data_IF_340353111601
#
_entry.id   IF_340353111601
#
_cell.length_a   1.000
_cell.length_b   1.000
_cell.length_c   1.000
_cell.angle_alpha   90.00
_cell.angle_beta   90.00
_cell.angle_gamma   90.00
#
_symmetry.space_group_name_H-M   'P 1'
#
loop_
_entity.id
_entity.type
_entity.pdbx_description
1 polymer ?
#
# COMPACT_ATOMS: atom_id res chain seq x y z
N UNK A 1 -16.81 -91.79 -22.57
CA UNK A 1 -16.26 -90.71 -23.40
C UNK A 1 -15.84 -89.53 -21.93
N UNK A 2 -14.35 -90.09 -21.99
CA UNK A 2 -13.37 -89.53 -20.44
C UNK A 2 -13.64 -87.68 -20.47
N UNK A 3 -13.70 -87.22 -19.55
CA UNK A 3 -13.25 -85.68 -19.41
C UNK A 3 -13.32 -85.50 -17.64
N UNK A 4 -11.99 -85.65 -17.08
CA UNK A 4 -11.92 -85.28 -15.73
C UNK A 4 -11.49 -83.50 -15.56
N UNK A 5 -12.46 -83.16 -14.33
CA UNK A 5 -11.84 -82.08 -13.95
C UNK A 5 -11.20 -82.47 -12.86
N UNK A 6 -10.40 -81.77 -12.25
CA UNK A 6 -9.97 -81.41 -10.49
C UNK A 6 -10.61 -80.39 -9.71
N UNK A 7 -10.64 -80.31 -8.30
CA UNK A 7 -11.12 -79.44 -7.63
C UNK A 7 -9.43 -78.48 -7.33
N UNK A 8 -9.80 -77.63 -7.29
CA UNK A 8 -8.53 -76.77 -6.50
C UNK A 8 -9.29 -75.48 -5.58
N UNK A 9 -9.23 -75.66 -4.45
CA UNK A 9 -9.85 -74.66 -3.12
C UNK A 9 -8.78 -73.27 -3.25
N UNK A 10 -9.61 -72.88 -3.13
CA UNK A 10 -8.63 -71.33 -2.53
C UNK A 10 -9.13 -70.80 -1.79
N UNK A 11 -8.88 -70.89 -0.03
CA UNK A 11 -9.51 -70.50 0.75
C UNK A 11 -9.12 -68.50 0.67
N UNK A 12 -10.33 -67.80 0.80
CA UNK A 12 -10.03 -66.04 1.33
C UNK A 12 -10.71 -66.17 2.73
N UNK A 13 -9.66 -65.76 3.56
CA UNK A 13 -9.51 -65.61 5.08
C UNK A 13 -10.14 -63.78 5.09
N UNK A 14 -11.72 -63.74 5.66
CA UNK A 14 -12.18 -62.03 5.45
C UNK A 14 -11.86 -61.62 6.61
N UNK A 15 -11.16 -60.44 7.18
CA UNK A 15 -10.81 -59.87 8.22
C UNK A 15 -11.95 -59.17 8.74
N UNK A 16 -12.97 -59.12 9.41
CA UNK A 16 -14.15 -57.71 9.63
C UNK A 16 -13.19 -57.04 10.47
N UNK A 17 -13.86 -55.44 10.56
CA UNK A 17 -13.19 -54.78 11.51
C UNK A 17 -13.79 -55.13 12.93
N UNK A 18 -13.15 -55.01 13.77
CA UNK A 18 -12.98 -54.89 15.62
C UNK A 18 -13.41 -53.71 16.03
N UNK A 19 -14.22 -54.06 16.28
CA UNK A 19 -14.97 -52.98 17.45
C UNK A 19 -14.26 -53.54 19.42
N UNK A 20 -13.85 -52.08 19.28
CA UNK A 20 -13.71 -51.31 21.35
C UNK A 20 -13.31 -50.06 21.05
N UNK A 21 -14.43 -49.67 21.94
CA UNK A 21 -14.62 -49.71 23.47
C UNK A 21 -13.32 -47.70 23.64
N UNK A 22 -14.21 -47.06 24.50
CA UNK A 22 -13.90 -45.92 25.12
C UNK A 22 -13.05 -45.51 25.94
N UNK A 23 -12.04 -45.23 25.99
CA UNK A 23 -11.41 -43.54 26.83
C UNK A 23 -10.69 -43.12 26.76
N UNK A 24 -10.50 -42.14 27.36
CA UNK A 24 -9.99 -40.84 27.85
C UNK A 24 -9.74 -39.37 26.80
N UNK A 25 -10.77 -38.77 27.66
CA UNK A 25 -10.60 -37.21 27.37
C UNK A 25 -8.55 -36.56 27.32
N UNK A 26 -8.59 -36.00 26.58
CA UNK A 26 -7.37 -35.14 26.48
C UNK A 26 -8.09 -33.70 25.75
N UNK A 27 -8.44 -32.42 26.47
CA UNK A 27 -8.48 -31.52 25.83
C UNK A 27 -7.74 -30.52 25.65
N UNK A 28 -7.12 -30.01 24.30
CA UNK A 28 -6.44 -29.41 24.06
C UNK A 28 -8.05 -28.35 23.40
N UNK A 29 -7.50 -27.10 24.49
CA UNK A 29 -8.76 -25.87 24.05
C UNK A 29 -8.09 -25.08 23.11
N UNK A 30 -9.02 -25.17 22.19
CA UNK A 30 -9.10 -23.87 21.20
C UNK A 30 -9.37 -22.49 21.54
N UNK A 31 -8.34 -21.80 21.96
CA UNK A 31 -8.89 -20.82 22.61
C UNK A 31 -9.55 -20.05 21.31
N UNK A 32 -11.17 -19.63 21.69
CA UNK A 32 -11.64 -18.73 21.28
C UNK A 32 -10.39 -17.13 21.05
N UNK A 33 -9.67 -16.56 20.09
CA UNK A 33 -9.61 -15.26 20.50
C UNK A 33 -10.79 -14.52 20.11
N UNK A 34 -11.25 -13.89 20.57
CA UNK A 34 -12.53 -12.44 20.74
C UNK A 34 -11.47 -11.79 20.06
N UNK A 35 -11.81 -11.12 18.64
CA UNK A 35 -11.26 -10.02 18.69
C UNK A 35 -11.83 -9.02 19.19
N UNK A 36 -10.74 -8.39 20.01
CA UNK A 36 -10.70 -6.87 20.69
C UNK A 36 -11.71 -5.70 19.89
N UNK A 37 -12.48 -4.89 20.34
CA UNK A 37 -12.11 -3.67 19.40
C UNK A 37 -11.28 -2.70 19.45
N UNK A 38 -10.79 -2.10 18.49
CA UNK A 38 -9.85 -1.26 18.63
C UNK A 38 -10.14 0.05 19.31
N UNK A 39 -9.57 0.33 19.91
CA UNK A 39 -9.52 1.49 20.70
C UNK A 39 -9.57 2.93 19.74
N UNK A 40 -10.60 3.75 20.02
CA UNK A 40 -10.32 5.06 19.04
C UNK A 40 -9.24 6.04 19.27
N UNK A 41 -8.36 6.26 18.30
CA UNK A 41 -7.66 7.71 18.90
C UNK A 41 -8.44 9.10 18.97
N UNK A 42 -8.36 9.73 20.38
CA UNK A 42 -9.14 10.56 20.87
C UNK A 42 -8.06 11.76 19.81
N UNK A 43 -8.52 12.47 19.18
CA UNK A 43 -8.33 13.98 18.74
C UNK A 43 -8.49 15.24 19.41
N UNK A 44 -7.43 15.32 19.95
CA UNK A 44 -7.26 17.05 20.67
C UNK A 44 -7.21 18.08 19.48
N UNK A 45 -7.89 18.97 19.14
CA UNK A 45 -8.20 19.76 18.50
C UNK A 45 -7.33 20.93 19.43
N UNK A 46 -5.96 21.49 18.94
CA UNK A 46 -5.37 22.95 19.59
C UNK A 46 -5.08 23.71 18.60
N UNK A 47 -5.86 24.69 18.47
CA UNK A 47 -5.58 25.81 17.40
C UNK A 47 -3.70 26.50 17.67
N UNK A 48 -3.78 27.13 16.64
CA UNK A 48 -2.46 28.10 15.97
C UNK A 48 -1.23 27.56 15.31
N UNK A 49 -1.16 28.42 14.53
CA UNK A 49 0.07 28.12 13.69
C UNK A 49 1.03 27.21 13.91
N UNK A 50 1.35 26.45 13.10
CA UNK A 50 3.43 25.50 13.35
C UNK A 50 2.48 23.88 12.76
N UNK A 51 3.36 23.72 12.01
CA UNK A 51 3.67 22.01 11.41
C UNK A 51 3.24 20.89 12.25
N UNK A 52 1.76 19.79 11.91
CA UNK A 52 1.93 19.06 12.47
C UNK A 52 2.32 17.88 12.38
N UNK A 53 3.92 17.20 12.96
CA UNK A 53 4.27 16.27 12.64
C UNK A 53 3.91 15.19 13.06
N UNK A 54 3.65 13.99 12.04
CA UNK A 54 3.08 12.95 12.29
C UNK A 54 4.51 12.32 12.42
N UNK A 55 4.64 11.74 13.85
CA UNK A 55 5.66 11.01 14.20
C UNK A 55 5.34 9.17 13.72
N UNK A 56 6.15 8.87 12.99
CA UNK A 56 5.87 7.38 12.57
C UNK A 56 6.59 6.62 13.69
N UNK A 57 5.69 5.94 14.43
CA UNK A 57 6.81 4.91 15.21
C UNK A 57 5.95 3.13 14.83
N UNK A 58 6.88 3.07 14.05
CA UNK A 58 7.10 1.32 13.43
C UNK A 58 7.50 0.64 14.74
N UNK A 59 6.19 -0.40 15.47
CA UNK A 59 6.37 -1.18 15.85
C UNK A 59 6.93 -2.71 15.23
N UNK A 60 8.35 -2.61 15.23
CA UNK A 60 8.69 -4.28 14.75
C UNK A 60 8.45 -5.05 16.34
N UNK A 61 7.99 -5.67 16.16
CA UNK A 61 7.99 -7.08 17.15
C UNK A 61 9.25 -8.07 17.02
N UNK A 62 9.73 -8.65 18.22
CA UNK A 62 11.17 -8.62 17.90
C UNK A 62 11.23 -10.19 17.89
N UNK A 63 12.43 -10.63 16.93
CA UNK A 63 13.32 -11.87 17.82
C UNK A 63 15.00 -11.14 17.71
N UNK A 64 15.55 -11.43 19.03
CA UNK A 64 16.45 -10.79 19.45
C UNK A 64 18.13 -11.49 18.67
N UNK A 65 19.02 -10.60 19.00
CA UNK A 65 20.72 -10.61 19.29
C UNK A 65 21.46 -8.98 19.40
N UNK A 66 21.74 -9.16 20.01
CA UNK A 66 22.88 -8.73 20.42
C UNK A 66 23.82 -7.26 20.04
N UNK A 67 24.02 -6.51 20.69
CA UNK A 67 24.85 -5.74 20.66
C UNK A 67 24.54 -3.97 20.73
N UNK A 68 24.21 -2.82 21.89
CA UNK A 68 25.77 -2.67 22.25
C UNK A 68 26.87 -1.35 21.42
N UNK A 69 26.19 -0.23 22.50
CA UNK A 69 27.15 0.89 23.13
C UNK A 69 26.73 2.19 22.07
N UNK A 70 26.91 3.52 22.77
CA UNK A 70 27.58 4.60 23.00
C UNK A 70 26.65 5.73 22.09
N UNK A 71 26.10 6.32 23.34
CA UNK A 71 25.74 7.47 23.38
C UNK A 71 27.09 9.09 22.84
N UNK A 72 27.12 10.21 22.85
CA UNK A 72 28.01 11.29 22.53
C UNK A 72 27.50 12.12 21.69
N UNK A 73 26.71 13.23 22.84
CA UNK A 73 26.31 14.33 22.40
C UNK A 73 27.60 15.47 22.23
N UNK A 74 28.31 16.42 21.41
CA UNK A 74 29.07 17.13 21.62
C UNK A 74 28.30 18.60 21.23
N UNK A 75 28.29 19.52 22.78
CA UNK A 75 28.28 20.74 22.34
C UNK A 75 29.13 21.67 23.80
N UNK A 76 29.88 21.87 22.74
CA UNK A 76 31.12 22.64 23.96
C UNK A 76 31.53 23.96 23.25
N UNK A 77 30.84 24.99 24.55
CA UNK A 77 30.74 26.23 24.39
C UNK A 77 32.22 26.63 24.29
N UNK A 78 32.79 27.77 24.51
CA UNK A 78 34.49 28.12 24.97
C UNK A 78 33.86 30.11 25.27
N UNK A 79 34.29 30.27 26.54
CA UNK A 79 34.18 31.46 26.80
C UNK A 79 35.20 30.97 27.73
N UNK A 80 36.38 32.20 28.06
CA UNK A 80 37.34 32.01 29.03
C UNK A 80 38.02 33.54 29.28
N UNK A 81 37.65 34.91 29.88
CA UNK A 81 38.69 35.31 29.44
C UNK A 81 39.59 35.81 30.82
N UNK A 82 40.33 36.04 30.78
CA UNK A 82 41.47 36.50 31.42
C UNK A 82 42.50 37.81 31.15
N UNK A 83 42.53 38.99 31.50
CA UNK A 83 43.03 39.55 32.77
C UNK A 83 44.33 39.71 33.05
N UNK A 84 45.22 40.74 33.31
CA UNK A 84 46.59 41.08 33.42
C UNK A 84 47.20 42.15 33.08
N UNK A 85 46.98 43.18 33.28
CA UNK A 85 47.88 44.18 33.11
C UNK A 85 49.38 43.91 33.95
N UNK A 86 50.83 44.34 33.52
CA UNK A 86 51.58 44.91 34.44
C UNK A 86 52.63 46.26 33.98
N UNK A 87 52.90 47.27 34.31
CA UNK A 87 52.85 47.98 34.72
C UNK A 87 55.30 48.20 35.12
N UNK A 88 55.84 48.70 34.43
CA UNK A 88 57.29 48.92 35.19
C UNK A 88 57.68 50.34 34.41
N UNK A 89 57.90 51.73 35.46
CA UNK A 89 58.40 51.72 36.36
C UNK A 89 60.26 51.70 36.54
N UNK A 90 60.64 52.83 37.07
CA UNK A 90 62.03 53.38 37.18
C UNK A 90 62.96 54.02 36.45
N UNK A 91 63.07 55.38 36.47
CA UNK A 91 63.66 56.29 37.60
C UNK A 91 65.30 56.39 37.51
N UNK A 92 66.14 57.73 37.26
CA UNK A 92 67.54 58.09 37.71
C UNK A 92 67.58 59.64 36.55
N UNK A 93 68.46 60.15 37.26
CA UNK A 93 68.82 60.99 38.26
C UNK A 93 69.71 62.05 38.32
N UNK A 94 69.20 63.12 38.70
CA UNK A 94 69.81 64.34 38.77
C UNK A 94 71.42 64.35 38.99
N UNK A 95 71.87 65.57 38.44
CA UNK A 95 73.34 65.95 39.24
C UNK A 95 73.72 67.76 39.12
N UNK A 96 73.09 68.55 39.66
CA UNK A 96 73.42 69.70 40.23
C UNK A 96 74.85 70.28 40.29
N UNK A 97 75.68 71.54 39.71
CA UNK A 97 76.62 72.07 39.87
C UNK A 97 77.85 72.38 39.25
N UNK A 98 78.53 73.43 38.82
CA UNK A 98 79.27 73.70 38.04
C UNK A 98 79.21 74.64 37.29
N UNK A 99 79.17 75.92 37.58
CA UNK A 99 79.53 77.23 37.18
C UNK A 99 80.74 77.18 36.14
N UNK A 100 80.79 77.57 34.71
CA UNK A 100 81.63 78.20 33.87
C UNK A 100 80.61 78.80 32.65
N UNK A 101 80.65 79.96 31.98
CA UNK A 101 80.16 80.42 31.01
C UNK A 101 80.56 80.04 29.58
N UNK A 102 80.15 78.96 29.05
CA UNK A 102 80.61 78.42 27.61
C UNK A 102 79.71 77.58 26.82
N UNK A 103 77.91 78.17 27.37
CA UNK A 103 76.63 77.17 26.41
C UNK A 103 76.20 78.17 25.83
N UNK A 104 76.52 77.88 24.44
CA UNK A 104 76.06 77.77 23.06
C UNK A 104 76.46 76.63 21.92
N UNK A 105 77.05 76.02 22.19
CA UNK A 105 77.62 75.42 20.60
C UNK A 105 78.20 73.76 21.10
N UNK A 106 77.59 73.68 22.17
CA UNK A 106 77.57 71.90 21.96
C UNK A 106 76.37 71.97 22.05
N UNK A 107 74.75 72.23 22.19
CA UNK A 107 73.62 72.13 22.20
C UNK A 107 73.16 71.43 20.24
N UNK A 108 73.94 72.36 19.59
CA UNK A 108 73.34 72.11 18.03
C UNK A 108 73.86 70.98 17.41
N UNK A 109 75.16 70.48 18.07
CA UNK A 109 75.85 69.19 17.67
C UNK A 109 75.35 68.31 18.33
N UNK A 110 75.22 68.16 19.25
CA UNK A 110 74.44 66.89 20.22
C UNK A 110 72.71 66.71 19.53
N UNK A 111 72.34 68.24 19.07
CA UNK A 111 70.68 67.40 18.55
C UNK A 111 70.84 66.91 16.87
N UNK A 112 71.82 67.29 16.06
CA UNK A 112 72.44 66.81 14.94
C UNK A 112 72.97 65.74 15.25
N UNK A 113 73.22 64.94 16.00
CA UNK A 113 73.65 63.68 16.81
C UNK A 113 73.11 62.59 16.74
N UNK A 114 71.37 63.42 17.67
CA UNK A 114 70.31 62.35 17.64
C UNK A 114 69.70 62.38 16.70
N UNK A 115 69.15 63.21 15.54
CA UNK A 115 68.56 63.08 14.54
C UNK A 115 69.56 62.26 13.26
N UNK A 116 70.94 62.34 13.51
CA UNK A 116 71.55 61.10 12.95
C UNK A 116 71.40 59.67 13.38
N UNK A 117 71.50 59.54 14.89
CA UNK A 117 71.48 58.21 15.20
C UNK A 117 69.92 58.11 14.71
N UNK A 118 69.04 58.58 15.14
CA UNK A 118 67.42 58.51 15.14
C UNK A 118 67.20 57.52 13.57
N UNK A 119 67.65 58.50 12.13
CA UNK A 119 68.04 58.54 11.11
C UNK A 119 68.49 57.01 10.78
N UNK A 120 69.85 56.44 11.75
CA UNK A 120 70.86 55.45 11.44
C UNK A 120 69.44 54.00 11.45
N UNK A 121 68.52 54.26 13.06
CA UNK A 121 67.73 53.66 13.71
C UNK A 121 66.87 53.10 12.90
N UNK A 122 66.13 54.09 12.04
CA UNK A 122 65.47 53.99 10.83
C UNK A 122 65.64 53.48 9.40
N UNK A 123 67.11 53.73 9.56
CA UNK A 123 67.39 52.83 8.02
C UNK A 123 67.54 51.32 8.42
N UNK A 124 68.24 51.19 9.61
CA UNK A 124 67.94 49.81 10.29
C UNK A 124 66.96 48.85 10.06
N UNK A 125 65.96 49.95 10.55
CA UNK A 125 64.52 49.24 10.80
C UNK A 125 63.63 49.02 8.98
N UNK A 126 63.85 49.91 8.17
CA UNK A 126 64.00 49.62 6.98
C UNK A 126 64.43 48.39 5.99
N UNK A 127 65.93 48.44 6.11
CA UNK A 127 66.51 47.07 6.08
C UNK A 127 66.04 45.82 6.64
N UNK A 128 65.44 46.17 7.92
CA UNK A 128 65.21 44.61 8.40
C UNK A 128 63.82 44.45 7.85
N UNK A 129 62.76 45.28 7.91
CA UNK A 129 61.36 45.25 6.99
C UNK A 129 61.68 44.92 5.47
N UNK A 130 62.31 45.31 4.83
CA UNK A 130 62.87 44.78 3.41
C UNK A 130 63.51 42.98 3.20
N UNK A 131 63.92 42.80 4.50
CA UNK A 131 64.08 41.66 4.74
C UNK A 131 63.60 40.60 5.18
N UNK A 132 62.70 40.82 5.79
CA UNK A 132 61.11 40.79 6.40
C UNK A 132 60.29 40.30 5.16
N UNK A 133 60.01 40.98 4.42
CA UNK A 133 59.14 40.97 2.78
C UNK A 133 59.86 40.49 2.34
N UNK A 134 61.36 40.34 1.83
CA UNK A 134 61.81 39.00 0.87
C UNK A 134 61.27 37.99 1.80
N UNK A 135 61.55 37.62 2.52
CA UNK A 135 61.18 36.26 3.53
C UNK A 135 60.01 35.94 3.29
N UNK A 136 59.13 36.81 3.70
CA UNK A 136 57.26 36.25 3.15
C UNK A 136 57.15 36.41 1.32
N UNK A 137 57.65 36.81 1.10
CA UNK A 137 57.27 36.97 -0.94
C UNK A 137 58.09 35.30 -0.94
N UNK A 138 59.07 35.08 -0.75
CA UNK A 138 59.52 33.51 -0.68
C UNK A 138 58.53 32.44 -0.36
N UNK A 139 58.03 32.75 0.95
CA UNK A 139 57.36 32.12 1.55
C UNK A 139 56.10 31.39 0.64
N UNK A 140 55.28 32.74 0.21
CA UNK A 140 54.25 33.05 -0.68
C UNK A 140 54.60 32.29 -1.98
N UNK A 141 55.70 32.34 -2.54
CA UNK A 141 56.34 31.20 -3.93
C UNK A 141 55.80 30.03 -3.54
N UNK A 142 56.79 29.97 -2.52
CA UNK A 142 56.63 28.24 -2.33
C UNK A 142 55.50 27.87 -1.32
N UNK A 143 54.59 28.69 -1.23
CA UNK A 143 53.55 28.26 -0.72
C UNK A 143 52.35 27.97 -2.04
N UNK A 144 52.51 28.93 -3.09
CA UNK A 144 51.60 28.99 -4.79
C UNK A 144 52.41 27.22 -5.06
N UNK A 145 53.69 27.38 -5.27
CA UNK A 145 54.19 26.15 -5.67
C UNK A 145 53.93 24.81 -5.13
N UNK A 146 54.34 24.78 -3.80
CA UNK A 146 53.44 23.74 -2.86
C UNK A 146 52.03 23.02 -3.21
N UNK A 147 51.22 24.34 -3.13
CA UNK A 147 49.93 23.77 -3.53
C UNK A 147 49.38 24.63 -4.20
N UNK A 148 50.31 24.13 -5.68
CA UNK A 148 49.74 24.34 -6.88
C UNK A 148 48.07 24.17 -7.16
N UNK A 149 47.53 24.49 -8.36
CA UNK A 149 46.16 24.54 -8.62
C UNK A 149 45.32 23.18 -7.85
N UNK A 150 44.41 23.11 -7.08
CA UNK A 150 43.87 22.50 -6.40
C UNK A 150 42.76 21.40 -7.80
N UNK A 151 42.77 22.50 -8.99
CA UNK A 151 42.19 21.51 -9.99
C UNK A 151 42.69 20.28 -10.77
N UNK A 152 44.35 19.57 -10.24
CA UNK A 152 44.87 18.27 -10.59
C UNK A 152 44.92 17.46 -9.62
N UNK A 153 43.88 17.34 -8.19
CA UNK A 153 44.05 16.08 -7.68
C UNK A 153 43.09 14.97 -8.94
N UNK A 154 44.07 13.98 -9.21
CA UNK A 154 43.27 13.21 -9.96
C UNK A 154 42.58 11.99 -9.17
N UNK A 155 41.13 12.63 -9.57
CA UNK A 155 39.85 11.95 -9.34
C UNK A 155 39.17 10.62 -10.01
N UNK A 156 40.48 10.41 -11.37
CA UNK A 156 40.05 9.36 -12.27
C UNK A 156 39.95 7.63 -11.48
N UNK A 157 40.52 7.77 -10.63
CA UNK A 157 40.75 6.23 -9.76
C UNK A 157 39.06 5.99 -8.61
N UNK A 158 38.63 7.08 -8.64
CA UNK A 158 37.07 7.03 -8.15
C UNK A 158 35.96 7.00 -9.26
N UNK A 159 36.28 7.52 -10.54
CA UNK A 159 35.22 7.38 -11.69
C UNK A 159 35.11 5.84 -11.93
N UNK A 160 36.32 5.07 -11.92
CA UNK A 160 35.79 3.37 -12.17
C UNK A 160 34.86 3.23 -10.82
N UNK A 161 35.30 3.34 -9.45
CA UNK A 161 34.69 2.73 -8.42
C UNK A 161 33.17 3.00 -8.23
N UNK A 162 32.74 4.46 -8.81
CA UNK A 162 31.65 4.56 -8.98
C UNK A 162 30.83 4.67 -10.38
N UNK A 163 31.74 3.97 -10.97
CA UNK A 163 30.98 3.13 -12.46
C UNK A 163 30.22 1.72 -12.08
N UNK A 164 31.49 1.07 -11.67
CA UNK A 164 30.96 -0.66 -10.57
C UNK A 164 29.94 -0.69 -9.64
N UNK A 165 30.22 0.73 -9.07
CA UNK A 165 28.93 0.40 -7.51
C UNK A 165 27.47 0.76 -8.62
N UNK A 166 27.89 1.90 -9.72
CA UNK A 166 26.44 1.82 -10.34
C UNK A 166 25.90 0.81 -10.95
N UNK A 167 27.00 -0.13 -12.03
CA UNK A 167 26.39 -1.11 -12.69
C UNK A 167 25.85 -2.53 -11.37
N UNK A 168 26.48 -2.35 -9.98
CA UNK A 168 26.23 -3.18 -8.99
C UNK A 168 24.62 -2.85 -8.86
N UNK A 169 24.21 -1.56 -8.78
CA UNK A 169 23.23 -1.32 -7.96
C UNK A 169 21.82 -1.38 -9.30
N UNK A 170 22.48 -1.32 -10.81
CA UNK A 170 21.70 -1.88 -11.51
C UNK A 170 21.42 -3.34 -11.81
N UNK A 171 22.61 -4.24 -11.81
CA UNK A 171 22.17 -5.37 -11.18
C UNK A 171 21.36 -6.14 -10.64
N UNK A 172 21.58 -5.26 -9.33
CA UNK A 172 20.55 -5.71 -7.92
C UNK A 172 19.15 -5.52 -8.68
N UNK A 173 19.18 -4.39 -9.14
CA UNK A 173 17.35 -3.89 -9.41
C UNK A 173 16.88 -4.98 -10.15
N UNK A 174 17.04 -4.88 -11.43
CA UNK A 174 17.64 -6.24 -12.36
C UNK A 174 17.01 -7.79 -11.63
N UNK A 175 17.83 -7.91 -11.28
CA UNK A 175 17.77 -9.00 -9.96
C UNK A 175 16.73 -8.79 -9.53
N UNK A 176 16.47 -8.42 -8.07
CA UNK A 176 15.01 -7.72 -7.48
C UNK A 176 13.94 -7.88 -8.87
N UNK A 177 14.00 -7.66 -9.63
CA UNK A 177 12.39 -7.32 -10.33
C UNK A 177 12.20 -8.47 -11.29
N UNK A 178 13.20 -10.08 -11.09
CA UNK A 178 13.57 -11.04 -11.59
C UNK A 178 12.87 -11.84 -10.19
N UNK A 179 13.33 -11.45 -9.70
CA UNK A 179 12.85 -12.10 -8.06
C UNK A 179 11.30 -11.96 -7.82
N UNK A 180 10.78 -10.94 -7.97
CA UNK A 180 9.53 -10.65 -7.84
C UNK A 180 8.65 -11.19 -8.89
N UNK A 181 8.85 -11.45 -10.29
CA UNK A 181 8.44 -11.83 -11.32
C UNK A 181 8.41 -13.42 -11.41
N UNK A 182 9.23 -13.83 -10.71
CA UNK A 182 9.34 -15.13 -9.99
C UNK A 182 8.46 -15.84 -8.89
N UNK A 183 8.39 -14.60 -7.63
CA UNK A 183 7.28 -14.77 -6.56
C UNK A 183 5.95 -14.89 -7.53
N UNK A 184 5.62 -13.91 -8.05
CA UNK A 184 4.20 -13.42 -8.85
C UNK A 184 4.23 -14.79 -9.59
N UNK A 185 5.14 -15.10 -10.37
CA UNK A 185 4.52 -16.75 -11.39
C UNK A 185 4.08 -18.28 -10.44
N UNK A 186 5.21 -17.80 -9.04
CA UNK A 186 4.65 -19.13 -7.75
C UNK A 186 3.79 -19.07 -7.76
N UNK A 187 2.96 -17.61 -7.36
CA UNK A 187 1.62 -17.25 -6.54
C UNK A 187 0.96 -17.94 -7.70
N UNK A 188 0.68 -17.48 -9.13
CA UNK A 188 -0.16 -17.32 -9.93
C UNK A 188 -0.49 -19.65 -9.98
N UNK A 189 0.56 -19.78 -10.03
CA UNK A 189 0.78 -21.24 -10.51
C UNK A 189 0.21 -22.00 -9.17
N UNK A 190 0.59 -21.63 -7.97
CA UNK A 190 -0.25 -22.46 -6.90
C UNK A 190 -1.71 -21.83 -6.61
N UNK A 191 -2.30 -20.60 -7.04
CA UNK A 191 -3.49 -20.19 -7.12
C UNK A 191 -4.25 -21.05 -8.32
N UNK A 192 -3.84 -21.52 -9.57
CA UNK A 192 -4.32 -22.26 -10.34
C UNK A 192 -4.24 -23.12 -9.79
N UNK A 193 -3.53 -23.94 -9.09
CA UNK A 193 -3.71 -25.56 -8.32
C UNK A 193 -4.17 -25.28 -7.25
N UNK A 194 -4.53 -24.35 -6.48
CA UNK A 194 -5.83 -24.25 -5.51
C UNK A 194 -6.83 -24.26 -6.31
N UNK A 195 -7.52 -23.44 -7.18
CA UNK A 195 -8.67 -23.50 -8.42
C UNK A 195 -8.97 -25.19 -8.71
N UNK A 196 -7.92 -25.73 -8.94
CA UNK A 196 -8.01 -27.11 -9.84
C UNK A 196 -8.92 -27.99 -8.67
N UNK A 197 -7.77 -28.15 -7.20
CA UNK A 197 -8.43 -28.62 -6.58
C UNK A 197 -9.77 -28.41 -5.85
N UNK A 198 -10.25 -27.28 -5.52
CA UNK A 198 -11.54 -26.40 -5.02
C UNK A 198 -12.37 -27.24 -6.40
N UNK A 199 -12.25 -26.88 -7.53
CA UNK A 199 -13.05 -27.91 -8.37
C UNK A 199 -13.11 -29.56 -8.57
N UNK A 200 -12.28 -30.08 -8.32
CA UNK A 200 -12.27 -31.26 -8.17
C UNK A 200 -12.74 -31.56 -7.02
N UNK A 201 -12.47 -30.99 -5.97
CA UNK A 201 -13.02 -31.21 -4.45
C UNK A 201 -15.08 -31.13 -4.73
N UNK A 202 -15.40 -29.92 -5.52
CA UNK A 202 -16.52 -29.31 -5.96
C UNK A 202 -17.37 -31.03 -6.88
N UNK A 203 -16.47 -31.09 -7.82
CA UNK A 203 -16.99 -32.60 -8.37
C UNK A 203 -17.16 -33.99 -7.55
N UNK A 204 -16.20 -34.08 -6.53
CA UNK A 204 -15.80 -35.66 -5.98
C UNK A 204 -17.39 -35.33 -4.95
N UNK A 205 -17.90 -33.91 -4.41
CA UNK A 205 -18.42 -34.28 -3.35
C UNK A 205 -20.14 -34.20 -4.38
N UNK A 206 -20.09 -33.66 -5.46
CA UNK A 206 -21.30 -33.79 -6.35
C UNK A 206 -21.62 -35.63 -6.75
N UNK A 207 -20.24 -36.12 -6.65
CA UNK A 207 -20.30 -37.40 -7.30
C UNK A 207 -20.82 -38.56 -5.79
N UNK A 208 -20.37 -37.72 -4.79
CA UNK A 208 -20.69 -38.65 -3.69
C UNK A 208 -21.98 -38.47 -3.07
N UNK A 209 -22.77 -37.44 -3.72
CA UNK A 209 -23.45 -36.85 -3.07
C UNK A 209 -24.54 -37.82 -4.14
N UNK A 210 -24.37 -37.82 -5.48
CA UNK A 210 -25.22 -39.00 -5.86
C UNK A 210 -24.83 -40.83 -5.82
N UNK A 211 -23.82 -40.64 -5.41
CA UNK A 211 -23.87 -42.33 -4.74
C UNK A 211 -24.80 -42.12 -3.97
N UNK A 212 -24.32 -41.01 -2.93
CA UNK A 212 -25.42 -41.95 -1.73
C UNK A 212 -26.80 -41.66 -2.30
N UNK A 213 -27.63 -41.03 -3.05
CA UNK A 213 -28.80 -41.42 -3.89
C UNK A 213 -29.39 -42.68 -4.45
N UNK A 214 -28.25 -42.83 -5.16
CA UNK A 214 -28.16 -43.87 -5.67
C UNK A 214 -28.44 -45.10 -4.88
N UNK A 215 -27.67 -45.02 -3.74
CA UNK A 215 -27.65 -45.84 -2.44
C UNK A 215 -29.01 -46.13 -2.19
N UNK A 216 -29.68 -44.94 -1.70
CA UNK A 216 -30.85 -44.84 -1.05
C UNK A 216 -32.01 -45.86 -2.23
N UNK A 217 -32.16 -44.97 -3.05
CA UNK A 217 -33.14 -45.71 -4.21
C UNK A 217 -33.00 -47.25 -4.52
N UNK A 218 -31.42 -48.12 -4.16
CA UNK A 218 -31.42 -49.10 -4.22
C UNK A 218 -32.07 -50.16 -2.89
N UNK A 219 -31.70 -49.04 -1.64
CA UNK A 219 -32.35 -49.51 -0.30
C UNK A 219 -33.71 -49.04 -0.76
N UNK A 220 -34.62 -48.09 -0.73
CA UNK A 220 -36.21 -48.20 -1.57
C UNK A 220 -36.42 -49.20 -2.14
N UNK A 221 -35.46 -49.68 -3.50
CA UNK A 221 -36.00 -50.54 -4.44
C UNK A 221 -35.94 -51.89 -3.81
N UNK A 222 -35.30 -52.18 -3.06
CA UNK A 222 -34.69 -53.45 -2.35
C UNK A 222 -36.21 -53.50 -1.05
N UNK A 223 -36.67 -52.94 -0.48
CA UNK A 223 -37.73 -52.30 0.42
C UNK A 223 -39.16 -52.92 -0.05
N UNK A 224 -38.95 -52.03 -1.40
CA UNK A 224 -40.32 -52.58 -2.41
C UNK A 224 -40.61 -53.82 -2.68
N UNK A 225 -39.37 -54.82 -3.37
CA UNK A 225 -39.00 -56.38 -3.52
C UNK A 225 -39.14 -57.29 -2.39
N UNK A 226 -38.86 -57.13 -1.09
CA UNK A 226 -39.36 -57.24 0.20
C UNK A 226 -40.84 -57.46 0.30
N UNK A 227 -41.70 -55.85 0.43
CA UNK A 227 -42.57 -55.71 0.40
C UNK A 227 -43.50 -56.41 -0.94
N UNK A 228 -43.21 -56.94 -1.66
CA UNK A 228 -44.25 -57.34 -2.89
C UNK A 228 -43.85 -59.22 -2.61
N UNK A 229 -42.54 -59.42 -1.52
CA UNK A 229 -42.35 -60.65 -1.47
C UNK A 229 -43.16 -61.21 -0.34
N UNK A 230 -43.22 -60.30 0.29
CA UNK A 230 -44.44 -60.46 1.59
C UNK A 230 -45.89 -60.56 1.16
N UNK A 231 -46.53 -59.74 0.32
CA UNK A 231 -47.44 -59.95 -0.38
C UNK A 231 -47.57 -61.26 -1.00
N UNK A 232 -46.64 -61.97 -1.53
CA UNK A 232 -47.03 -62.78 -2.57
C UNK A 232 -46.94 -64.27 -1.68
N UNK A 233 -46.02 -63.99 -0.19
CA UNK A 233 -46.41 -64.97 0.47
C UNK A 233 -47.83 -65.13 1.60
N UNK A 234 -48.29 -63.42 1.41
CA UNK A 234 -49.68 -63.73 2.73
C UNK A 234 -50.60 -64.31 1.19
N UNK A 235 -50.47 -63.99 0.14
CA UNK A 235 -51.19 -64.55 -0.77
C UNK A 235 -51.20 -65.87 -1.46
N UNK A 236 -50.26 -66.85 -0.87
CA UNK A 236 -50.28 -68.54 -1.18
C UNK A 236 -50.46 -68.76 0.36
N UNK A 237 -50.29 -68.49 1.48
CA UNK A 237 -50.90 -68.70 2.82
C UNK A 237 -52.72 -68.83 2.54
N UNK A 238 -53.18 -67.43 2.14
CA UNK A 238 -54.32 -67.63 1.83
C UNK A 238 -54.92 -68.84 0.69
N UNK A 239 -54.16 -68.69 -0.55
CA UNK A 239 -54.82 -70.10 -1.44
C UNK A 239 -55.01 -71.39 -0.72
N UNK A 240 -53.52 -71.47 0.29
CA UNK A 240 -53.21 -72.63 1.19
C UNK A 240 -54.52 -72.58 1.96
N UNK A 241 -54.48 -71.91 2.50
CA UNK A 241 -55.85 -71.84 3.94
C UNK A 241 -57.11 -71.68 3.00
N UNK A 242 -57.36 -71.64 1.64
CA UNK A 242 -58.77 -71.81 0.96
C UNK A 242 -58.73 -73.57 0.26
N UNK A 243 -58.09 -74.23 0.27
CA UNK A 243 -57.63 -74.97 -0.32
C UNK A 243 -57.98 -76.29 0.67
N UNK A 244 -57.34 -75.95 2.22
CA UNK A 244 -57.31 -76.69 3.04
C UNK A 244 -58.67 -76.89 3.25
N UNK A 245 -59.07 -75.45 3.87
CA UNK A 245 -61.06 -75.25 4.08
C UNK A 245 -61.83 -76.25 3.23
N UNK A 246 -61.77 -75.82 1.92
CA UNK A 246 -62.66 -76.90 0.91
C UNK A 246 -62.21 -78.28 1.12
N UNK A 247 -61.09 -78.75 0.99
CA UNK A 247 -60.79 -80.22 1.61
C UNK A 247 -61.27 -80.41 2.66
N UNK A 248 -61.81 -79.61 3.72
CA UNK A 248 -61.94 -79.63 4.88
C UNK A 248 -63.89 -80.16 4.90
N UNK A 249 -64.24 -78.92 4.49
CA UNK A 249 -65.65 -78.95 3.63
C UNK A 249 -66.02 -80.17 2.93
N UNK A 250 -65.05 -80.54 1.90
CA UNK A 250 -65.25 -81.84 0.89
C UNK A 250 -65.34 -83.18 1.96
N UNK A 251 -64.25 -83.02 2.81
CA UNK A 251 -64.60 -84.06 3.41
C UNK A 251 -66.10 -84.21 5.02
N UNK A 252 -66.18 -83.10 5.42
CA UNK A 252 -67.25 -82.97 5.68
C UNK A 252 -68.44 -83.37 5.25
N UNK A 253 -68.63 -83.05 3.61
CA UNK A 253 -69.39 -83.16 2.74
C UNK A 253 -69.61 -84.91 2.44
N UNK A 254 -68.16 -85.40 2.44
CA UNK A 254 -68.18 -86.96 2.42
C UNK A 254 -68.56 -87.59 3.38
N UNK A 255 -67.95 -87.05 4.50
CA UNK A 255 -69.04 -87.56 5.78
C UNK A 255 -70.43 -87.76 5.66
N UNK A 256 -70.81 -86.90 5.61
CA UNK A 256 -72.37 -86.52 5.52
C UNK A 256 -72.66 -87.60 4.18
N UNK A 257 -72.25 -87.65 3.07
CA UNK A 257 -72.56 -88.97 2.00
C UNK A 257 -72.49 -90.48 2.42
N UNK A 258 -71.37 -90.42 2.85
CA UNK A 258 -70.93 -91.88 3.28
C UNK A 258 -71.08 -92.52 4.70
N UNK A 259 -72.72 -91.28 5.20
CA UNK A 259 -73.10 -92.49 6.21
C UNK A 259 -74.60 -92.85 5.39
N UNK A 260 -74.21 -94.06 5.04
CA UNK A 260 -75.31 -95.27 5.34
C UNK A 260 -74.63 -95.75 6.48
N UNK A 261 -74.68 -95.85 7.88
CA UNK A 261 -74.37 -96.61 8.68
C UNK A 261 -75.72 -96.38 9.49
N UNK A 262 -76.03 -97.68 9.74
CA UNK A 262 -77.39 -98.10 10.66
C UNK A 262 -76.38 -97.86 12.20
N UNK A 263 -77.43 -97.02 13.13
CA UNK A 263 -76.39 -96.50 14.39
C UNK A 263 -77.54 -97.31 15.10
N UNK A 264 -77.48 -98.83 15.40
CA UNK A 264 -78.28 -99.42 16.53
C UNK A 264 -77.45 -98.71 18.06
N UNK A 265 -78.34 -97.73 19.20
CA UNK A 265 -78.37 -97.19 19.71
C UNK A 265 -77.58 -97.98 21.03
N UNK A 266 -76.91 -98.08 21.08
CA UNK A 266 -76.14 -98.69 22.24
C UNK A 266 -75.75 -97.27 23.59
N UNK A 267 -76.80 -97.45 24.21
CA UNK A 267 -76.85 -96.03 24.97
C UNK A 267 -75.66 -96.20 26.63
N UNK A 268 -74.78 -95.60 25.63
CA UNK A 268 -73.46 -95.25 26.62
C UNK A 268 -74.20 -93.90 27.70
N UNK A 269 -73.83 -94.27 28.84
CA UNK A 269 -74.47 -93.60 29.93
C UNK A 269 -74.91 -92.03 29.46
N UNK A 270 -76.04 -91.55 29.70
CA UNK A 270 -76.18 -90.19 29.74
C UNK A 270 -75.17 -88.92 29.72
N UNK A 271 -74.66 -88.67 28.64
CA UNK A 271 -74.10 -87.69 28.57
C UNK A 271 -74.92 -86.44 29.01
N UNK A 272 -74.52 -85.77 30.57
CA UNK A 272 -74.97 -84.50 30.38
C UNK A 272 -75.81 -83.81 29.34
N UNK A 273 -76.13 -83.78 29.04
CA UNK A 273 -76.84 -82.31 27.75
C UNK A 273 -76.72 -81.08 28.39
N UNK A 274 -76.56 -80.85 29.48
CA UNK A 274 -76.12 -79.43 30.33
C UNK A 274 -74.63 -79.56 30.33
N UNK A 275 -73.98 -80.55 30.12
CA UNK A 275 -72.54 -80.60 30.16
C UNK A 275 -71.84 -79.82 28.54
N UNK A 276 -72.64 -80.67 27.68
CA UNK A 276 -72.59 -80.44 25.95
C UNK A 276 -73.07 -78.99 25.98
N UNK A 277 -74.05 -78.21 26.29
CA UNK A 277 -74.27 -77.34 25.96
C UNK A 277 -74.10 -75.91 27.10
N UNK A 278 -72.89 -76.40 28.47
CA UNK A 278 -72.03 -75.69 28.68
C UNK A 278 -70.94 -75.61 27.95
N UNK A 279 -70.15 -77.05 27.68
CA UNK A 279 -69.16 -76.32 26.63
C UNK A 279 -69.45 -75.86 25.28
N UNK A 280 -70.21 -76.09 24.50
CA UNK A 280 -70.72 -74.95 23.36
C UNK A 280 -70.39 -73.87 24.13
N UNK A 281 -71.48 -73.22 25.05
CA UNK A 281 -71.58 -71.88 25.42
C UNK A 281 -70.28 -71.12 25.74
N UNK A 282 -69.21 -72.28 26.64
CA UNK A 282 -67.86 -71.86 27.01
C UNK A 282 -67.36 -71.42 25.40
N UNK A 283 -67.41 -72.52 24.59
CA UNK A 283 -66.83 -71.87 23.41
C UNK A 283 -66.87 -70.72 22.73
N UNK A 284 -68.34 -70.06 22.58
CA UNK A 284 -69.04 -69.29 21.92
C UNK A 284 -68.71 -68.34 23.12
N UNK A 285 -68.49 -68.29 24.20
CA UNK A 285 -67.96 -67.25 24.93
C UNK A 285 -66.60 -66.90 24.88
N UNK A 286 -65.74 -67.99 24.99
CA UNK A 286 -63.99 -67.94 24.63
C UNK A 286 -64.09 -67.20 23.08
N UNK A 287 -64.90 -67.41 21.99
CA UNK A 287 -64.57 -66.53 20.34
C UNK A 287 -64.95 -65.45 20.87
N UNK A 288 -65.99 -65.04 21.91
CA UNK A 288 -66.42 -63.51 21.97
C UNK A 288 -65.29 -62.89 22.73
N UNK A 289 -64.57 -63.95 23.59
CA UNK A 289 -63.73 -63.03 24.39
C UNK A 289 -61.93 -62.71 23.36
N UNK A 290 -62.36 -63.89 22.80
CA UNK A 290 -61.15 -64.04 21.72
C UNK A 290 -61.19 -62.66 20.94
N UNK A 291 -62.36 -62.78 19.96
CA UNK A 291 -62.51 -61.48 19.21
C UNK A 291 -62.47 -60.37 20.16
N UNK A 292 -63.18 -59.78 20.98
CA UNK A 292 -63.38 -58.83 21.43
C UNK A 292 -61.64 -57.95 22.49
N UNK A 293 -60.86 -59.29 22.75
CA UNK A 293 -59.26 -59.25 22.88
C UNK A 293 -58.07 -58.66 21.45
N UNK A 294 -59.24 -59.13 19.97
CA UNK A 294 -58.40 -59.36 18.91
C UNK A 294 -58.88 -57.47 19.04
N UNK A 295 -60.08 -57.44 18.99
CA UNK A 295 -60.58 -55.40 18.04
C UNK A 295 -59.60 -54.70 19.54
N UNK A 296 -59.52 -54.71 20.29
CA UNK A 296 -59.03 -54.23 21.60
C UNK A 296 -57.18 -53.93 21.07
N UNK A 297 -56.86 -55.28 20.97
CA UNK A 297 -55.46 -55.33 20.38
C UNK A 297 -55.02 -54.31 19.00
N UNK A 298 -56.01 -54.84 18.01
CA UNK A 298 -56.23 -53.79 16.88
C UNK A 298 -56.10 -52.66 16.89
N UNK A 299 -57.08 -51.91 17.85
CA UNK A 299 -57.34 -50.62 18.06
C UNK A 299 -56.34 -50.06 19.37
N UNK A 300 -55.55 -50.73 19.64
CA UNK A 300 -54.70 -50.51 20.58
C UNK A 300 -53.18 -50.18 19.64
N UNK A 301 -53.00 -50.99 18.74
CA UNK A 301 -51.92 -51.16 17.99
C UNK A 301 -52.27 -49.63 16.86
N UNK A 302 -53.00 -49.61 16.11
CA UNK A 302 -53.63 -48.43 15.79
C UNK A 302 -53.34 -47.23 16.10
N UNK A 303 -53.85 -47.03 17.35
CA UNK A 303 -53.77 -46.00 18.17
C UNK A 303 -52.20 -45.22 18.38
N UNK A 304 -51.03 -46.32 18.90
CA UNK A 304 -49.55 -46.48 19.30
C UNK A 304 -49.77 -46.09 17.80
N UNK A 305 -49.79 -46.69 16.51
CA UNK A 305 -48.81 -46.21 15.36
C UNK A 305 -49.25 -44.53 15.12
N UNK A 306 -50.82 -44.29 15.03
CA UNK A 306 -50.87 -43.07 14.84
C UNK A 306 -50.11 -41.79 15.79
N UNK A 307 -50.54 -42.27 17.13
CA UNK A 307 -49.29 -41.51 18.02
C UNK A 307 -48.15 -41.45 17.75
N UNK A 308 -47.30 -42.41 17.61
CA UNK A 308 -45.68 -42.48 16.61
C UNK A 308 -45.74 -41.55 15.75
N UNK A 309 -47.00 -41.77 14.55
CA UNK A 309 -47.14 -40.55 13.23
C UNK A 309 -46.91 -39.10 13.86
N UNK A 310 -47.67 -38.98 14.94
CA UNK A 310 -48.28 -37.59 15.15
C UNK A 310 -46.70 -37.32 15.84
N UNK A 311 -45.96 -37.98 16.74
CA UNK A 311 -44.85 -37.45 17.37
C UNK A 311 -43.57 -37.36 16.47
N UNK A 312 -43.52 -37.79 15.33
CA UNK A 312 -42.53 -37.83 14.28
C UNK A 312 -42.90 -36.70 13.09
N UNK A 313 -44.10 -36.57 13.02
CA UNK A 313 -44.70 -34.90 12.34
C UNK A 313 -44.73 -34.27 13.25
N UNK A 314 -44.63 -34.57 14.37
CA UNK A 314 -44.61 -32.69 15.17
C UNK A 314 -42.63 -32.50 15.37
N UNK A 315 -42.02 -33.33 15.63
CA UNK A 315 -40.35 -33.32 15.41
C UNK A 315 -40.11 -32.51 14.20
N UNK A 316 -40.95 -33.44 12.69
CA UNK A 316 -40.38 -32.91 11.84
C UNK A 316 -40.60 -31.60 11.58
N UNK A 317 -42.05 -31.12 11.42
CA UNK A 317 -42.76 -29.53 11.83
C UNK A 317 -41.51 -28.59 12.88
N UNK A 318 -41.43 -28.94 13.89
CA UNK A 318 -40.11 -28.16 14.96
C UNK A 318 -38.73 -28.13 14.06
N UNK A 319 -38.48 -28.88 13.71
CA UNK A 319 -36.92 -29.07 13.05
C UNK A 319 -37.09 -28.19 11.41
N UNK A 320 -38.11 -28.20 10.56
CA UNK A 320 -38.63 -27.45 9.76
C UNK A 320 -38.59 -25.65 10.36
N UNK A 321 -39.59 -25.65 11.22
CA UNK A 321 -40.10 -24.56 11.83
C UNK A 321 -38.13 -23.98 12.51
N UNK A 322 -37.63 -24.81 12.92
CA UNK A 322 -36.01 -24.07 13.60
C UNK A 322 -35.02 -24.23 12.19
N UNK A 323 -35.29 -24.53 11.15
CA UNK A 323 -34.20 -24.62 9.66
C UNK A 323 -35.03 -23.11 9.20
N UNK A 324 -36.45 -22.54 9.24
CA UNK A 324 -36.54 -21.93 8.52
C UNK A 324 -36.04 -20.51 9.45
N UNK A 325 -36.30 -20.81 10.74
CA UNK A 325 -35.59 -19.44 11.49
C UNK A 325 -34.36 -19.47 11.21
N UNK A 326 -33.54 -20.32 11.23
CA UNK A 326 -31.84 -20.46 11.08
C UNK A 326 -31.60 -19.44 9.78
N UNK A 327 -32.32 -20.10 8.35
CA UNK A 327 -32.34 -19.06 6.97
C UNK A 327 -32.84 -17.76 7.09
N UNK A 328 -33.70 -17.39 8.11
CA UNK A 328 -34.15 -15.82 7.93
C UNK A 328 -32.80 -15.10 9.02
N UNK A 329 -32.46 -15.95 9.63
CA UNK A 329 -31.18 -15.06 10.54
C UNK A 329 -29.83 -15.02 9.83
N UNK A 330 -29.81 -15.59 8.74
CA UNK A 330 -28.49 -15.88 7.60
C UNK A 330 -28.78 -14.80 6.45
N UNK A 331 -30.38 -14.81 6.30
CA UNK A 331 -30.32 -13.93 5.18
C UNK A 331 -30.08 -12.52 5.81
N UNK A 332 -31.02 -12.23 7.59
CA UNK A 332 -30.97 -10.78 8.08
C UNK A 332 -29.61 -10.62 8.13
N UNK A 333 -28.46 -11.66 8.53
CA UNK A 333 -26.96 -11.33 8.72
C UNK A 333 -26.05 -11.20 7.13
N UNK A 334 -26.45 -11.53 6.09
CA UNK A 334 -26.31 -10.95 4.91
C UNK A 334 -26.96 -9.60 4.41
N UNK A 335 -28.33 -9.13 4.63
CA UNK A 335 -28.32 -8.25 4.18
C UNK A 335 -27.91 -7.04 5.32
N UNK A 336 -27.82 -7.02 6.62
CA UNK A 336 -26.61 -6.29 7.27
C UNK A 336 -25.48 -6.01 6.42
N UNK A 337 -24.57 -7.26 6.24
CA UNK A 337 -23.35 -6.72 5.58
C UNK A 337 -23.24 -6.62 4.57
N UNK A 338 -24.31 -6.95 3.73
CA UNK A 338 -24.70 -6.11 2.51
C UNK A 338 -24.82 -4.56 2.62
N UNK A 339 -25.78 -4.16 3.59
CA UNK A 339 -25.78 -2.59 3.66
C UNK A 339 -24.64 -2.22 4.08
N UNK A 340 -23.83 -2.83 4.80
CA UNK A 340 -22.28 -2.26 5.53
C UNK A 340 -21.27 -2.36 3.91
N UNK A 341 -21.33 -3.01 3.32
CA UNK A 341 -20.32 -3.02 2.46
C UNK A 341 -20.58 -1.83 1.63
N UNK A 342 -21.90 -1.15 1.25
CA UNK A 342 -22.90 0.00 -0.10
C UNK A 342 -22.02 0.94 1.03
N UNK A 343 -22.18 1.10 2.51
CA UNK A 343 -21.83 2.32 2.99
C UNK A 343 -20.61 2.34 2.81
N UNK A 344 -19.71 1.39 2.94
CA UNK A 344 -18.25 1.42 3.23
C UNK A 344 -18.03 1.97 1.27
N UNK A 345 -17.98 1.22 0.45
CA UNK A 345 -18.42 1.66 -1.20
C UNK A 345 -18.74 3.33 -1.02
N UNK A 346 -19.64 3.70 -0.48
CA UNK A 346 -20.05 4.86 -0.69
C UNK A 346 -18.84 6.04 -0.10
N UNK A 347 -18.78 5.67 1.39
CA UNK A 347 -17.37 6.10 1.98
C UNK A 347 -16.37 6.74 0.86
N UNK A 348 -15.69 5.32 0.70
CA UNK A 348 -14.45 5.47 -0.26
C UNK A 348 -14.68 6.40 -1.52
N UNK A 349 -15.66 5.94 -2.36
CA UNK A 349 -16.21 6.63 -3.05
C UNK A 349 -16.16 8.44 -3.00
N UNK A 350 -16.72 8.53 -1.43
CA UNK A 350 -16.54 10.02 -1.23
C UNK A 350 -15.52 10.60 -1.10
N UNK A 351 -14.04 9.55 -0.41
CA UNK A 351 -12.86 9.57 -0.16
C UNK A 351 -11.96 10.42 -1.24
N UNK A 352 -12.72 9.38 -2.54
CA UNK A 352 -12.05 9.90 -3.73
C UNK A 352 -12.01 10.53 -4.43
N UNK A 353 -13.63 10.79 -4.39
CA UNK A 353 -14.07 12.40 -4.87
C UNK A 353 -13.44 13.78 -4.38
N UNK A 354 -12.85 13.57 -3.22
CA UNK A 354 -12.25 14.58 -2.06
C UNK A 354 -10.90 14.41 -2.41
N UNK A 355 -10.01 13.83 -2.33
CA UNK A 355 -9.25 13.50 -2.95
C UNK A 355 -8.73 14.08 -4.53
N UNK A 356 -9.85 13.80 -5.38
CA UNK A 356 -9.68 13.95 -6.88
C UNK A 356 -9.67 16.09 -7.08
N UNK A 357 -10.98 16.18 -6.01
CA UNK A 357 -11.42 17.57 -6.02
C UNK A 357 -9.96 18.50 -5.03
N UNK A 358 -9.37 17.72 -4.12
CA UNK A 358 -8.08 18.22 -3.76
C UNK A 358 -6.86 18.44 -4.68
N UNK A 359 -6.75 17.69 -5.65
CA UNK A 359 -5.84 17.84 -6.47
C UNK A 359 -6.02 18.31 -7.39
N UNK A 360 -7.54 18.72 -8.50
CA UNK A 360 -7.73 19.68 -8.80
C UNK A 360 -7.47 21.22 -9.01
N UNK A 361 -8.06 21.35 -7.65
CA UNK A 361 -7.84 22.53 -7.00
C UNK A 361 -6.21 22.85 -6.63
N UNK A 362 -5.72 21.73 -6.42
CA UNK A 362 -3.72 21.95 -6.50
C UNK A 362 -3.57 22.66 -8.15
N UNK A 363 -3.52 21.76 -8.87
CA UNK A 363 -3.28 21.66 -10.27
C UNK A 363 -3.56 23.05 -10.83
N UNK A 364 -4.91 23.51 -10.67
CA UNK A 364 -5.76 24.58 -11.33
C UNK A 364 -4.63 26.14 -10.10
N UNK A 365 -4.26 26.12 -8.83
CA UNK A 365 -3.57 26.45 -8.28
C UNK A 365 -2.21 27.00 -8.93
N UNK A 366 -1.77 25.93 -9.44
CA UNK A 366 -0.26 25.76 -10.11
C UNK A 366 -0.46 26.43 -11.40
N UNK A 367 -1.65 25.92 -12.34
CA UNK A 367 -1.54 26.55 -13.60
C UNK A 367 -1.74 27.81 -13.74
N UNK A 368 -2.36 29.00 -12.44
CA UNK A 368 -2.54 30.05 -12.31
C UNK A 368 -1.17 30.75 -11.82
N UNK A 369 -0.65 30.10 -11.05
CA UNK A 369 0.54 31.12 -10.93
C UNK A 369 1.93 30.71 -12.57
N UNK A 370 1.74 29.43 -13.16
CA UNK A 370 2.31 29.39 -14.22
C UNK A 370 2.10 31.04 -15.09
N UNK A 371 0.31 31.36 -15.20
CA UNK A 371 -0.18 32.10 -16.35
C UNK A 371 0.09 33.22 -15.60
N UNK A 372 0.54 33.53 -14.17
CA UNK A 372 0.98 34.69 -13.83
C UNK A 372 2.51 35.02 -14.10
N UNK A 373 3.63 34.24 -13.95
CA UNK A 373 4.81 33.91 -14.33
C UNK A 373 5.03 34.29 -16.03
N UNK A 374 3.79 33.84 -16.52
CA UNK A 374 4.27 33.94 -18.03
C UNK A 374 3.68 35.47 -18.75
N UNK A 375 2.57 35.85 -17.29
CA UNK A 375 1.88 37.10 -17.94
C UNK A 375 3.19 38.52 -17.28
N UNK A 376 3.73 37.88 -16.47
CA UNK A 376 5.27 38.80 -15.94
C UNK A 376 6.28 38.81 -17.17
N UNK A 377 6.65 37.52 -17.53
CA UNK A 377 7.55 37.51 -18.60
C UNK A 377 7.12 37.95 -19.79
N UNK A 378 6.37 38.40 -19.85
CA UNK A 378 5.23 38.93 -21.72
C UNK A 378 5.33 40.78 -21.18
N UNK A 379 5.53 40.84 -20.37
CA UNK A 379 5.30 42.25 -19.68
C UNK A 379 6.82 43.01 -19.49
N UNK A 380 7.74 42.01 -19.46
CA UNK A 380 8.90 42.58 -19.10
C UNK A 380 9.62 42.19 -20.68
N UNK A 381 9.25 41.19 -21.50
CA UNK A 381 9.91 41.18 -22.73
C UNK A 381 9.23 42.37 -23.50
N UNK A 382 7.79 42.90 -23.36
CA UNK A 382 7.18 44.40 -24.21
C UNK A 382 8.14 45.53 -23.73
N UNK A 383 8.63 45.73 -21.86
CA UNK A 383 9.43 46.39 -21.29
C UNK A 383 10.51 46.58 -22.20
N UNK A 384 11.11 45.72 -22.61
CA UNK A 384 12.28 45.60 -23.07
C UNK A 384 12.25 45.80 -24.35
N UNK A 385 11.82 45.65 -25.07
CA UNK A 385 11.54 46.01 -26.64
C UNK A 385 10.98 47.83 -26.35
N UNK A 386 10.06 48.07 -25.82
CA UNK A 386 9.44 49.35 -25.35
C UNK A 386 10.98 50.43 -25.18
N UNK A 387 11.93 49.85 -24.16
CA UNK A 387 12.86 50.29 -23.67
C UNK A 387 14.31 50.66 -25.30
N UNK A 388 13.64 49.36 -25.64
CA UNK A 388 15.27 48.92 -27.11
C UNK A 388 14.21 50.15 -28.13
N UNK A 389 13.23 50.42 -28.24
CA UNK A 389 13.13 51.46 -29.43
C UNK A 389 13.35 53.10 -28.92
N UNK A 390 13.25 53.31 -27.58
CA UNK A 390 13.41 54.63 -27.15
C UNK A 390 14.85 54.98 -27.11
N UNK A 391 15.66 53.56 -26.93
CA UNK A 391 16.91 53.91 -27.36
C UNK A 391 17.71 54.54 -29.01
N UNK A 392 16.69 53.70 -29.26
CA UNK A 392 17.10 53.69 -30.76
C UNK A 392 16.49 55.17 -31.25
N UNK A 393 15.76 55.62 -30.68
CA UNK A 393 14.93 56.97 -30.83
C UNK A 393 16.09 58.01 -30.52
N UNK A 394 16.87 58.00 -29.08
CA UNK A 394 17.49 58.57 -28.89
C UNK A 394 18.96 58.69 -29.73
N UNK A 395 19.34 57.69 -29.90
CA UNK A 395 20.06 57.57 -30.66
C UNK A 395 20.61 58.13 -32.28
N UNK A 396 19.12 58.14 -32.46
CA UNK A 396 18.88 59.09 -33.78
C UNK A 396 19.28 60.39 -33.47
N UNK A 397 18.63 60.85 -32.64
CA UNK A 397 18.97 62.69 -32.12
C UNK A 397 20.47 62.61 -31.52
N UNK A 398 20.75 61.80 -31.43
CA UNK A 398 22.43 62.08 -31.00
C UNK A 398 23.09 62.06 -31.83
N UNK A 399 22.76 61.29 -33.15
CA UNK A 399 23.58 60.82 -34.20
C UNK A 399 23.49 62.23 -35.24
N UNK A 400 22.43 63.30 -34.74
CA UNK A 400 21.86 64.43 -35.38
C UNK A 400 22.00 65.44 -35.37
N UNK A 401 22.21 65.48 -33.68
CA UNK A 401 23.28 66.32 -32.91
C UNK A 401 24.65 66.34 -33.22
N UNK A 402 24.92 65.84 -33.54
CA UNK A 402 26.85 65.49 -33.97
C UNK A 402 27.25 65.72 -34.91
N UNK A 403 26.30 65.60 -35.75
CA UNK A 403 26.19 65.96 -37.49
C UNK A 403 25.89 67.63 -37.28
N UNK A 404 25.16 68.52 -36.37
CA UNK A 404 25.05 69.57 -36.68
C UNK A 404 26.15 70.34 -35.60
N UNK A 405 26.56 69.49 -35.11
CA UNK A 405 27.56 70.09 -34.17
C UNK A 405 29.15 70.10 -35.16
N UNK A 406 29.30 68.71 -36.01
CA UNK A 406 30.19 68.74 -36.99
C UNK A 406 30.06 69.90 -37.97
N UNK A 407 28.70 70.22 -38.40
CA UNK A 407 28.88 71.53 -39.17
C UNK A 407 29.07 72.69 -38.41
N UNK A 408 28.89 72.63 -37.35
CA UNK A 408 29.02 74.17 -36.74
C UNK A 408 30.52 74.19 -36.21
N UNK A 409 31.21 73.22 -36.06
CA UNK A 409 32.66 73.19 -36.19
C UNK A 409 33.38 73.87 -37.47
N UNK A 410 32.71 72.94 -38.57
CA UNK A 410 33.52 73.26 -39.74
C UNK A 410 33.17 74.61 -40.48
N UNK A 411 32.01 75.14 -40.10
CA UNK A 411 31.68 76.83 -39.86
C UNK A 411 32.55 77.46 -39.35
N UNK A 412 33.01 77.32 -37.94
CA UNK A 412 33.81 78.19 -37.27
C UNK A 412 35.64 77.76 -37.83
N UNK A 413 35.62 77.03 -38.09
CA UNK A 413 37.45 76.82 -38.69
C UNK A 413 37.27 77.43 -40.11
N UNK A 414 36.25 77.63 -40.80
CA UNK A 414 36.33 78.50 -42.35
C UNK A 414 35.96 79.98 -41.90
N UNK A 415 35.98 80.29 -40.89
CA UNK A 415 35.52 81.37 -40.20
C UNK A 415 37.59 81.85 -39.73
N UNK A 416 37.31 81.04 -39.04
CA UNK A 416 39.16 81.48 -38.58
C UNK A 416 40.37 81.04 -39.96
N UNK A 417 39.52 80.71 -40.67
CA UNK A 417 40.46 80.77 -42.26
C UNK A 417 40.24 82.17 -43.02
N UNK A 418 39.26 83.08 -42.22
CA UNK A 418 39.01 84.32 -43.05
C UNK A 418 39.08 85.36 -42.18
N UNK A 419 39.95 85.12 -40.86
CA UNK A 419 40.31 86.49 -40.07
C UNK A 419 41.60 85.92 -40.32
N UNK A 420 42.49 85.09 -40.93
CA UNK A 420 44.12 84.76 -41.48
C UNK A 420 44.07 84.78 -42.31
N UNK A 421 44.18 86.32 -43.83
CA UNK A 421 44.74 85.79 -44.54
C UNK A 421 44.18 85.42 -46.40
N UNK A 422 43.08 86.02 -46.62
CA UNK A 422 43.04 85.38 -48.00
C UNK A 422 43.86 85.08 -49.05
N UNK A 423 44.11 84.02 -49.45
CA UNK A 423 44.34 83.72 -51.25
C UNK A 423 43.40 82.46 -52.02
N UNK A 424 42.77 83.15 -52.99
CA UNK A 424 41.78 82.20 -53.91
C UNK A 424 42.22 81.45 -54.45
N UNK A 425 41.45 80.04 -54.74
CA UNK A 425 41.74 79.16 -55.86
C UNK A 425 39.93 78.72 -56.50
N UNK A 426 39.77 79.17 -57.20
CA UNK A 426 38.27 78.46 -58.30
C UNK A 426 38.74 77.31 -58.97
N UNK A 427 38.38 75.86 -58.58
CA UNK A 427 37.61 75.24 -59.47
C UNK A 427 36.88 74.01 -58.86
N UNK A 428 35.66 74.58 -59.81
CA UNK A 428 35.19 73.97 -61.82
C UNK A 428 35.14 72.80 -60.83
N UNK A 429 34.25 71.69 -61.48
CA UNK A 429 34.29 70.54 -62.06
C UNK A 429 32.99 69.51 -61.20
N UNK A 430 31.40 69.40 -61.96
CA UNK A 430 31.15 67.61 -61.95
C UNK A 430 29.80 67.62 -61.92
N UNK A 431 29.26 67.61 -61.95
CA UNK A 431 27.69 66.61 -62.29
C UNK A 431 27.96 65.25 -62.66
N UNK A 432 27.24 63.94 -61.71
CA UNK A 432 26.80 63.21 -62.11
C UNK A 432 25.83 62.82 -61.52
N UNK A 433 24.70 61.96 -61.82
CA UNK A 433 23.39 61.54 -61.40
C UNK A 433 24.10 60.24 -61.54
N UNK A 434 24.01 59.01 -61.20
CA UNK A 434 24.19 57.50 -61.38
C UNK A 434 22.79 57.03 -60.36
N UNK A 435 21.84 56.67 -60.97
CA UNK A 435 20.73 55.77 -60.39
C UNK A 435 21.41 54.60 -60.76
N UNK A 436 21.41 53.12 -59.57
CA UNK A 436 21.44 51.95 -59.94
C UNK A 436 20.96 51.10 -58.02
N UNK A 437 20.18 50.80 -58.93
CA UNK A 437 19.77 49.82 -57.22
C UNK A 437 20.78 48.83 -57.52
N UNK A 438 20.62 48.17 -56.29
CA UNK A 438 21.44 46.72 -55.86
C UNK A 438 21.20 46.59 -54.77
N UNK A 439 20.03 45.51 -54.52
CA UNK A 439 19.61 44.61 -53.55
C UNK A 439 20.94 43.69 -52.88
N UNK A 440 21.43 43.41 -52.18
CA UNK A 440 22.24 42.97 -51.45
C UNK A 440 21.81 42.30 -50.13
N UNK A 441 21.35 40.99 -49.71
CA UNK A 441 20.92 40.39 -48.63
C UNK A 441 22.25 39.73 -47.80
N UNK A 442 22.42 40.43 -46.67
CA UNK A 442 23.24 39.74 -45.70
C UNK A 442 23.16 38.99 -44.22
N UNK A 443 22.34 37.99 -44.42
CA UNK A 443 22.45 37.28 -43.30
C UNK A 443 23.95 37.03 -42.70
N UNK A 444 24.21 37.89 -41.40
CA UNK A 444 24.73 37.05 -40.10
C UNK A 444 24.18 37.04 -39.21
N UNK A 445 24.28 36.12 -38.58
CA UNK A 445 24.32 35.47 -36.84
C UNK A 445 25.43 35.76 -36.54
N UNK A 446 24.72 36.75 -35.12
CA UNK A 446 25.93 36.72 -34.30
C UNK A 446 25.38 36.82 -32.69
N UNK A 447 25.24 35.76 -32.37
CA UNK A 447 25.10 35.23 -31.52
C UNK A 447 26.10 35.48 -30.01
N UNK A 448 25.80 36.67 -29.22
CA UNK A 448 26.84 36.72 -28.29
C UNK A 448 25.76 37.23 -26.76
N UNK A 449 25.75 36.19 -26.15
CA UNK A 449 25.13 35.99 -24.69
C UNK A 449 25.76 36.49 -23.77
N UNK A 450 25.91 37.40 -23.06
CA UNK A 450 26.23 37.72 -21.76
C UNK A 450 25.03 38.24 -20.95
N UNK A 451 24.94 37.09 -19.41
CA UNK A 451 24.46 37.08 -18.50
C UNK A 451 25.27 36.65 -17.24
N UNK A 452 24.44 37.11 -15.58
CA UNK A 452 24.04 38.26 -15.63
C UNK A 452 24.79 38.51 -14.36
N UNK A 453 24.97 40.27 -14.62
CA UNK A 453 25.36 41.24 -13.02
C UNK A 453 23.45 41.14 -12.27
N UNK A 454 23.23 40.77 -11.10
CA UNK A 454 21.87 41.18 -10.33
C UNK A 454 21.80 42.02 -9.82
N UNK A 455 20.81 42.88 -9.42
CA UNK A 455 20.69 43.76 -8.12
C UNK A 455 19.05 43.46 -7.94
N UNK A 456 19.03 42.92 -6.23
CA UNK A 456 17.95 42.95 -5.41
C UNK A 456 16.81 43.73 -5.38
N UNK A 457 15.75 44.19 -5.59
CA UNK A 457 14.74 44.75 -5.69
C UNK A 457 13.91 43.41 -4.19
N UNK A 458 13.85 44.37 -3.32
CA UNK A 458 12.65 43.66 -1.94
C UNK A 458 11.52 45.41 -2.26
N UNK A 459 10.08 44.34 -2.74
CA UNK A 459 8.82 44.52 -2.51
C UNK A 459 7.96 44.08 -1.62
N UNK A 460 7.50 45.29 -0.88
CA UNK A 460 6.56 45.08 1.03
C UNK A 460 5.41 44.25 0.39
N UNK A 461 5.13 43.52 0.69
CA UNK A 461 3.74 42.93 1.02
C UNK A 461 2.94 43.82 1.67
N UNK A 462 1.86 44.30 0.38
CA UNK A 462 0.44 44.92 1.31
C UNK A 462 -1.13 43.63 1.10
N UNK A 463 -0.87 43.55 2.46
CA UNK A 463 -2.58 42.75 2.16
C UNK A 463 -3.38 43.15 2.19
N UNK A 464 -4.57 42.38 1.68
CA UNK A 464 -5.66 43.34 1.64
C UNK A 464 -6.73 42.16 1.58
N UNK A 465 -7.47 42.41 3.09
CA UNK A 465 -8.23 41.50 3.17
C UNK A 465 -9.47 41.91 2.54
N UNK A 466 -10.37 41.12 1.80
CA UNK A 466 -12.25 40.48 1.85
C UNK A 466 -12.56 39.46 1.77
N UNK A 467 -13.05 39.07 2.91
CA UNK A 467 -14.32 39.19 3.71
C UNK A 467 -15.38 39.03 2.71
N UNK A 468 -15.93 37.55 2.95
CA UNK A 468 -17.49 37.35 2.90
C UNK A 468 -18.18 38.39 2.86
N UNK A 469 -19.08 37.71 1.77
CA UNK A 469 -20.69 37.95 1.61
C UNK A 469 -20.77 36.68 0.15
N UNK A 470 -22.17 36.15 0.06
CA UNK A 470 -23.04 35.45 0.38
C UNK A 470 -23.36 33.94 0.35
#
# INVERSE_FOLDING_TARGET
MSTSMSFTSRSSKSHGPKTMSSKSIVVSGRGSMMASPKKAHSMYGGGYGGSTRISSSYSIGGRGGFGGGYGGGYGGGYGGGYGGGNGSGGYGGIAVGGCFPGDFQLSEKSTMQNLNNRLATYLEKVRSLEAANAKLERMIREYYETKGPIAQRDYSAYWNTIKDLKDKIKNATVHNANILLQIDNSKLAADDFRMKFEHELSMRQCVDADIGNLQRLLSQTKLAIADLENMIKSLLEELEFMKKNHLEEMAAMRSQLSGTVNVEVDAAPQQDLNKLLEEIRSDYESVIQKHRRDQEAWFKDKTTQLSKEVTINTEIIQTSKSQISDLRHTVQSLEIELQSQLSLKGSLENTLADTEARYSAMLAGLQNQINMLESELSQMRSSIEQQGHEYKVLLDIKSRLEQEIATYRSLLDNQDIMSSGGSYSVSSGGSHVVSSGGSHVVSSGGSHSVLPGGSAVTIKQTTTSQRSHR
#
